data_IF_378267167618
#
_entry.id   IF_378267167618
#
_cell.length_a   1.000
_cell.length_b   1.000
_cell.length_c   1.000
_cell.angle_alpha   90.00
_cell.angle_beta   90.00
_cell.angle_gamma   90.00
#
_symmetry.space_group_name_H-M   'P 1'
#
loop_
_entity.id
_entity.type
_entity.pdbx_description
1 polymer ?
#
# COMPACT_ATOMS: atom_id res chain seq x y z
N UNK A 1 -57.20 19.64 13.13
CA UNK A 1 -55.55 18.80 13.48
C UNK A 1 -54.83 18.82 12.06
N UNK A 2 -53.58 19.38 12.24
CA UNK A 2 -52.64 19.51 11.61
C UNK A 2 -51.88 17.86 11.43
N UNK A 3 -51.55 17.02 10.43
CA UNK A 3 -50.78 16.08 11.09
C UNK A 3 -49.54 16.39 10.36
N UNK A 4 -48.71 17.04 10.80
CA UNK A 4 -47.23 17.30 10.70
C UNK A 4 -46.31 15.73 9.95
N UNK A 5 -46.02 15.08 8.86
CA UNK A 5 -45.16 14.62 8.70
C UNK A 5 -43.23 14.26 8.67
N UNK A 6 -42.87 14.70 9.75
CA UNK A 6 -41.38 14.71 9.60
C UNK A 6 -40.92 13.66 8.71
N UNK A 7 -40.58 14.01 7.55
CA UNK A 7 -39.54 13.17 6.77
C UNK A 7 -37.98 13.34 7.26
N UNK A 8 -37.42 11.88 7.74
CA UNK A 8 -36.46 11.71 8.26
C UNK A 8 -35.53 11.27 7.27
N UNK A 9 -34.39 12.13 6.79
CA UNK A 9 -33.86 11.91 5.53
C UNK A 9 -32.74 11.12 6.01
N UNK A 10 -32.52 9.94 6.01
CA UNK A 10 -32.07 8.96 5.99
C UNK A 10 -30.39 9.43 4.94
N UNK A 11 -29.75 9.64 5.74
CA UNK A 11 -27.96 10.53 4.94
C UNK A 11 -27.72 8.96 5.08
N UNK A 12 -27.86 7.85 4.12
CA UNK A 12 -27.05 6.73 3.79
C UNK A 12 -25.48 7.35 3.28
N UNK A 13 -24.37 7.52 4.01
CA UNK A 13 -22.88 7.63 3.92
C UNK A 13 -22.40 7.06 3.04
N UNK A 14 -22.16 7.48 1.49
CA UNK A 14 -21.23 6.09 1.07
C UNK A 14 -20.15 6.40 1.86
N UNK A 15 -19.64 5.12 2.35
CA UNK A 15 -18.83 4.88 2.81
C UNK A 15 -17.80 4.51 1.54
N UNK A 16 -16.80 4.89 0.54
CA UNK A 16 -15.86 4.74 0.18
C UNK A 16 -14.67 4.29 0.19
N UNK A 17 -14.98 2.62 -0.02
CA UNK A 17 -13.90 1.69 0.50
C UNK A 17 -12.55 2.66 0.52
N UNK A 18 -11.81 3.17 1.48
CA UNK A 18 -10.81 3.47 1.56
C UNK A 18 -10.05 2.66 1.28
N UNK A 19 -9.43 2.72 0.64
CA UNK A 19 -8.07 2.02 -0.26
C UNK A 19 -6.72 2.21 0.55
N UNK A 20 -6.01 1.20 1.30
CA UNK A 20 -4.74 1.60 1.98
C UNK A 20 -4.01 3.02 1.22
N UNK A 21 -3.05 3.20 1.98
CA UNK A 21 -2.61 4.69 1.89
C UNK A 21 -1.03 4.67 2.65
N UNK A 22 -0.14 4.75 1.71
CA UNK A 22 1.32 5.30 2.47
C UNK A 22 0.97 6.18 3.45
N UNK A 23 1.38 5.80 4.90
CA UNK A 23 1.66 6.95 5.84
C UNK A 23 0.58 6.47 6.59
N UNK A 24 -0.41 5.40 6.74
CA UNK A 24 -1.37 4.69 7.62
C UNK A 24 -0.30 3.77 8.68
N UNK A 25 -1.06 4.15 9.81
CA UNK A 25 -0.22 2.69 11.15
C UNK A 25 -1.14 1.74 10.99
N UNK A 26 -0.57 0.73 11.94
CA UNK A 26 -0.74 -0.53 11.62
C UNK A 26 -2.43 -0.67 12.01
N UNK A 27 -2.55 -0.27 12.87
CA UNK A 27 -3.92 -0.13 13.57
C UNK A 27 -5.15 0.71 12.11
N UNK A 28 -4.17 1.50 11.90
CA UNK A 28 -5.61 2.12 10.59
C UNK A 28 -5.42 0.83 9.41
N UNK A 29 -4.41 0.11 9.15
CA UNK A 29 -4.52 -1.12 7.86
C UNK A 29 -4.97 -1.76 8.79
N UNK A 30 -5.20 -2.73 9.91
CA UNK A 30 -5.89 -3.65 10.69
C UNK A 30 -7.04 -3.07 10.32
N UNK A 31 -7.62 -1.91 10.74
CA UNK A 31 -9.39 -1.24 10.40
C UNK A 31 -9.61 -1.80 9.15
N UNK A 32 -9.06 -1.61 7.92
CA UNK A 32 -8.89 -1.45 6.56
C UNK A 32 -8.79 -2.90 5.70
N UNK A 33 -8.04 -3.51 6.37
CA UNK A 33 -8.03 -4.89 5.48
C UNK A 33 -8.35 -5.71 6.43
N UNK A 34 -8.82 -6.09 7.72
CA UNK A 34 -8.66 -7.06 8.90
C UNK A 34 -7.58 -7.68 9.03
N UNK A 35 -7.53 -8.50 10.08
CA UNK A 35 -6.31 -8.93 10.79
C UNK A 35 -4.96 -9.18 9.15
N UNK A 36 -4.15 -8.79 9.72
CA UNK A 36 -2.84 -9.70 8.66
C UNK A 36 -2.95 -10.92 9.38
N UNK A 37 -2.50 -12.12 7.87
CA UNK A 37 -2.95 -13.22 7.75
C UNK A 37 -1.46 -13.81 7.80
N UNK A 38 -0.07 -13.33 7.90
CA UNK A 38 1.08 -13.48 7.62
C UNK A 38 2.31 -12.57 8.19
N UNK A 39 2.90 -12.32 8.87
CA UNK A 39 4.17 -11.51 9.32
C UNK A 39 5.63 -12.50 8.74
N UNK A 40 6.48 -11.60 8.39
CA UNK A 40 7.47 -11.81 7.59
C UNK A 40 8.57 -11.03 7.38
N UNK A 41 9.96 -11.45 7.67
CA UNK A 41 10.94 -10.52 7.98
C UNK A 41 11.54 -10.77 7.20
N UNK A 42 11.93 -9.80 5.86
CA UNK A 42 12.78 -10.03 5.17
C UNK A 42 14.01 -9.58 5.00
N UNK A 43 14.97 -9.54 4.77
CA UNK A 43 16.22 -8.59 4.95
C UNK A 43 16.30 -7.83 6.51
N UNK A 44 15.81 -8.54 7.18
CA UNK A 44 15.62 -7.13 8.17
C UNK A 44 14.69 -6.06 8.30
N UNK A 45 13.63 -6.19 7.33
CA UNK A 45 12.61 -5.40 7.13
C UNK A 45 11.43 -6.40 7.95
N UNK A 46 10.48 -5.79 8.17
CA UNK A 46 9.02 -6.51 8.73
C UNK A 46 7.89 -6.07 7.99
N UNK A 47 7.56 -7.28 7.24
CA UNK A 47 6.55 -7.05 6.15
C UNK A 47 5.09 -7.65 7.09
N UNK A 48 4.01 -7.28 6.75
CA UNK A 48 2.51 -7.47 7.19
C UNK A 48 1.62 -8.04 6.35
N UNK A 49 1.34 -8.98 5.85
CA UNK A 49 -0.09 -9.88 4.80
C UNK A 49 -1.46 -9.39 4.85
N UNK A 50 -1.83 -9.22 4.64
CA UNK A 50 -3.29 -9.09 4.37
C UNK A 50 -3.63 -9.42 3.49
N UNK A 51 -5.46 -10.39 2.90
CA UNK A 51 -6.09 -10.58 2.55
C UNK A 51 -7.10 -9.83 2.34
N UNK A 52 -7.72 -8.91 1.09
CA UNK A 52 -8.62 -8.52 0.57
C UNK A 52 -9.48 -8.69 -0.56
N UNK A 53 -11.21 -9.00 -0.55
CA UNK A 53 -11.69 -8.72 -1.78
C UNK A 53 -10.63 -9.31 -3.21
N UNK A 54 -10.05 -10.57 -2.81
CA UNK A 54 -9.20 -11.42 -3.99
C UNK A 54 -7.67 -10.69 -4.02
N UNK A 55 -7.30 -9.98 -3.07
CA UNK A 55 -6.37 -9.58 -3.50
C UNK A 55 -5.34 -9.82 -2.15
N UNK A 56 -3.78 -9.97 -2.45
CA UNK A 56 -3.21 -10.20 -1.14
C UNK A 56 -2.03 -8.28 -1.02
N UNK A 57 -1.99 -8.07 -0.05
CA UNK A 57 -1.65 -6.85 0.30
C UNK A 57 -0.59 -7.30 1.30
N UNK A 58 0.43 -6.41 0.56
CA UNK A 58 1.76 -6.76 1.47
C UNK A 58 2.36 -5.47 1.55
N UNK A 59 1.96 -4.94 3.34
CA UNK A 59 2.65 -4.04 3.49
C UNK A 59 3.78 -3.56 4.87
N UNK A 60 4.88 -2.88 4.50
CA UNK A 60 5.84 -2.51 5.04
C UNK A 60 5.92 -1.55 6.01
N UNK A 61 6.38 -1.34 7.54
CA UNK A 61 5.98 -0.21 8.08
C UNK A 61 7.62 0.09 8.58
N UNK A 62 7.46 1.58 8.59
CA UNK A 62 8.37 2.18 9.21
C UNK A 62 8.39 3.34 10.40
N UNK A 63 9.14 3.30 11.49
CA UNK A 63 8.48 4.23 12.86
C UNK A 63 7.11 4.19 12.50
N UNK A 64 6.43 3.28 12.36
CA UNK A 64 4.90 3.12 12.97
C UNK A 64 4.11 3.61 11.71
N UNK A 65 4.88 3.88 10.30
CA UNK A 65 3.82 4.39 9.60
C UNK A 65 4.10 3.46 8.25
N UNK A 66 3.35 3.14 7.61
CA UNK A 66 3.51 2.50 5.93
C UNK A 66 4.36 2.97 5.09
N UNK A 67 5.10 2.82 4.40
CA UNK A 67 6.03 3.20 3.46
C UNK A 67 6.15 2.40 2.19
N UNK A 68 5.98 1.19 2.24
CA UNK A 68 5.41 0.71 1.36
C UNK A 68 4.63 -0.43 1.23
N UNK A 69 3.33 -0.09 -0.02
CA UNK A 69 2.53 -1.42 -0.13
C UNK A 69 2.72 -2.54 -1.63
N UNK A 70 2.65 -3.83 -1.43
CA UNK A 70 2.52 -4.57 -2.67
C UNK A 70 0.98 -4.76 -2.94
N UNK A 71 0.12 -4.76 -3.84
CA UNK A 71 -0.68 -4.97 -4.67
C UNK A 71 -0.78 -6.61 -5.38
N UNK A 72 -0.99 -7.57 -5.06
CA UNK A 72 -1.50 -8.82 -6.32
C UNK A 72 -2.37 -9.48 -5.95
N UNK A 73 -2.96 -9.85 -7.53
CA UNK A 73 -4.38 -10.81 -7.02
C UNK A 73 -3.63 -12.62 -6.28
N UNK A 74 -5.00 -12.71 -5.54
CA UNK A 74 -4.38 -14.00 -5.41
C UNK A 74 -4.38 -15.11 -6.21
N UNK A 75 -5.43 -15.27 -7.17
CA UNK A 75 -5.38 -16.14 -8.20
C UNK A 75 -4.43 -15.67 -9.28
N UNK A 76 -2.93 -14.95 -8.75
CA UNK A 76 -2.20 -14.42 -9.67
C UNK A 76 -2.12 -14.25 -10.98
N UNK A 77 -3.46 -13.70 -11.77
CA UNK A 77 -3.32 -13.19 -12.82
C UNK A 77 -3.10 -11.52 -12.95
N UNK A 78 -2.99 -10.94 -14.08
CA UNK A 78 -2.44 -9.60 -14.11
C UNK A 78 -3.60 -8.90 -13.46
N UNK A 79 -3.41 -7.65 -12.64
CA UNK A 79 -4.18 -6.71 -12.37
C UNK A 79 -4.81 -6.06 -13.88
N UNK A 80 -6.23 -5.58 -13.62
CA UNK A 80 -6.70 -4.88 -14.37
C UNK A 80 -6.24 -3.34 -14.68
N UNK A 81 -6.16 -2.85 -15.67
CA UNK A 81 -6.04 -1.42 -15.91
C UNK A 81 -6.81 -0.16 -14.37
N UNK A 82 -7.70 -1.26 -14.49
CA UNK A 82 -9.23 -0.27 -13.63
C UNK A 82 -8.20 -0.48 -11.92
N UNK A 83 -7.83 -1.55 -11.54
CA UNK A 83 -7.77 -1.88 -10.35
C UNK A 83 -6.35 -1.44 -10.64
N UNK A 84 -5.21 -1.16 -10.86
CA UNK A 84 -4.30 -0.85 -10.92
C UNK A 84 -4.37 1.05 -10.84
N UNK A 85 -4.94 1.83 -11.46
CA UNK A 85 -5.81 3.03 -11.49
C UNK A 85 -6.16 3.10 -10.20
N UNK A 86 -7.32 2.31 -9.17
CA UNK A 86 -8.01 2.36 -8.20
C UNK A 86 -7.22 2.93 -7.25
N UNK A 87 -5.60 1.37 -6.82
CA UNK A 87 -4.97 1.23 -5.55
C UNK A 87 -3.87 2.54 -6.60
N UNK A 88 -3.19 3.07 -7.32
CA UNK A 88 -2.26 4.67 -7.09
C UNK A 88 -3.29 5.67 -6.47
N UNK A 89 -4.83 5.75 -7.25
CA UNK A 89 -5.35 7.09 -6.39
C UNK A 89 -5.08 7.27 -5.27
N UNK A 90 -5.63 5.91 -4.24
CA UNK A 90 -5.94 5.64 -2.88
C UNK A 90 -4.36 6.10 -2.39
N UNK A 91 -3.55 5.62 -2.82
CA UNK A 91 -2.35 5.83 -2.09
C UNK A 91 -1.47 7.18 -2.88
N UNK A 92 -1.98 8.12 -3.30
CA UNK A 92 -1.98 9.67 -4.15
C UNK A 92 -3.24 10.67 -3.61
N UNK A 93 -3.24 10.20 -2.11
CA UNK A 93 -4.35 11.34 -2.09
C UNK A 93 -5.53 11.14 -2.91
N UNK A 94 -6.09 10.23 -3.46
CA UNK A 94 -7.39 10.44 -4.59
C UNK A 94 -6.66 11.23 -5.92
N UNK A 95 -5.55 11.32 -6.36
CA UNK A 95 -5.30 11.86 -7.15
C UNK A 95 -4.60 10.76 -8.26
N UNK A 96 -4.96 11.13 -9.78
CA UNK A 96 -3.74 10.05 -10.73
C UNK A 96 -3.06 10.16 -11.11
N UNK A 97 -1.82 9.17 -10.78
CA UNK A 97 0.00 9.31 -11.13
C UNK A 97 -0.12 9.55 -12.63
N UNK A 98 1.40 10.65 -12.54
CA UNK A 98 1.50 10.58 -14.16
C UNK A 98 2.31 8.87 -14.61
N UNK A 99 2.38 8.24 -15.37
CA UNK A 99 2.82 7.29 -16.10
C UNK A 99 4.43 8.16 -16.67
N UNK A 100 5.29 8.09 -16.29
CA UNK A 100 6.72 8.79 -16.71
C UNK A 100 6.92 7.27 -17.59
N UNK A 101 7.56 6.00 -17.12
CA UNK A 101 7.78 4.97 -18.00
C UNK A 101 6.38 3.75 -17.96
N UNK A 102 6.52 3.02 -18.88
CA UNK A 102 5.42 1.95 -19.18
C UNK A 102 5.67 1.10 -17.98
N UNK A 103 4.68 1.26 -17.39
CA UNK A 103 4.64 0.54 -15.63
C UNK A 103 5.17 1.44 -14.62
N UNK A 104 5.44 2.30 -14.55
CA UNK A 104 6.19 3.05 -13.84
C UNK A 104 5.45 4.61 -13.28
N UNK A 105 4.96 4.81 -12.26
CA UNK A 105 4.09 5.85 -12.03
C UNK A 105 4.92 6.66 -11.18
N UNK A 106 4.71 7.93 -10.86
CA UNK A 106 5.40 8.93 -9.98
C UNK A 106 4.58 10.40 -9.73
N UNK A 107 4.27 10.09 -8.24
CA UNK A 107 3.05 11.03 -7.90
C UNK A 107 3.82 12.09 -6.87
N UNK A 108 3.80 12.83 -6.07
CA UNK A 108 4.33 14.03 -5.26
C UNK A 108 5.23 13.32 -4.23
N UNK A 109 4.31 12.07 -3.45
CA UNK A 109 5.16 11.92 -2.13
C UNK A 109 5.17 10.19 -2.49
N UNK A 110 5.14 9.41 -3.36
CA UNK A 110 4.66 7.89 -3.77
C UNK A 110 5.49 8.10 -5.01
N UNK A 111 5.91 6.77 -5.29
CA UNK A 111 6.38 6.49 -6.44
C UNK A 111 5.83 4.89 -6.91
N UNK A 112 5.30 4.05 -8.09
CA UNK A 112 4.91 3.00 -8.21
C UNK A 112 5.36 2.09 -9.36
N UNK A 113 5.45 0.75 -9.22
CA UNK A 113 5.96 -0.29 -10.33
C UNK A 113 4.91 -1.49 -10.31
N UNK A 114 4.85 -1.53 -11.78
CA UNK A 114 3.94 -2.90 -12.19
C UNK A 114 4.83 -3.51 -12.62
N UNK A 115 5.23 -4.48 -12.38
CA UNK A 115 6.17 -5.98 -12.85
C UNK A 115 5.73 -7.18 -12.25
N UNK A 116 6.66 -8.11 -13.42
CA UNK A 116 6.42 -9.75 -12.80
C UNK A 116 7.92 -10.06 -11.94
N UNK A 117 7.13 -10.70 -11.06
CA UNK A 117 8.44 -10.95 -9.90
C UNK A 117 8.71 -12.58 -9.65
N UNK A 118 9.95 -13.13 -10.01
CA UNK A 118 10.22 -14.23 -10.03
C UNK A 118 9.22 -15.29 -9.57
N UNK A 119 8.82 -16.24 -9.85
CA UNK A 119 7.71 -17.10 -9.41
C UNK A 119 6.62 -17.03 -9.95
N UNK A 120 6.18 -16.19 -10.94
CA UNK A 120 5.35 -15.31 -12.16
C UNK A 120 4.05 -15.14 -11.71
N UNK A 121 3.88 -13.78 -10.14
CA UNK A 121 3.08 -13.04 -9.87
C UNK A 121 3.32 -11.79 -10.51
N UNK A 122 2.28 -11.12 -10.98
CA UNK A 122 2.47 -9.70 -11.18
C UNK A 122 1.94 -8.72 -9.86
N UNK A 123 2.88 -7.69 -9.62
CA UNK A 123 2.95 -6.79 -8.28
C UNK A 123 2.50 -5.15 -9.02
N UNK A 124 1.96 -4.63 -8.42
CA UNK A 124 1.89 -3.08 -8.11
C UNK A 124 2.50 -3.31 -6.86
N UNK A 125 4.26 -2.54 -6.75
CA UNK A 125 4.72 -2.17 -5.95
C UNK A 125 4.75 -0.58 -5.99
N UNK A 126 4.14 0.22 -4.52
CA UNK A 126 3.88 1.57 -4.05
C UNK A 126 4.69 2.05 -2.90
N UNK A 127 5.74 2.95 -3.44
CA UNK A 127 6.57 3.16 -1.93
C UNK A 127 6.31 4.78 -1.93
N UNK A 128 6.77 5.41 -0.05
CA UNK A 128 6.99 6.44 -0.19
C UNK A 128 8.07 6.92 -0.90
N UNK A 129 8.54 8.55 -1.17
CA UNK A 129 9.45 8.94 -1.83
C UNK A 129 10.84 8.94 -0.36
N UNK A 130 12.30 8.36 -1.06
CA UNK A 130 12.69 8.78 0.14
C UNK A 130 13.19 6.70 0.33
N UNK A 131 12.00 5.76 0.46
CA UNK A 131 11.97 4.67 0.86
C UNK A 131 13.27 3.72 0.38
N UNK A 132 13.97 4.54 -1.14
CA UNK A 132 14.95 3.26 -1.43
C UNK A 132 16.48 4.49 -0.62
N UNK A 133 16.21 5.58 -0.39
CA UNK A 133 17.46 6.20 -0.28
C UNK A 133 17.36 5.74 1.38
N UNK A 134 16.28 5.76 2.32
CA UNK A 134 16.78 5.11 3.65
C UNK A 134 17.03 3.96 3.61
N UNK A 135 16.81 3.07 2.70
CA UNK A 135 17.70 1.25 2.67
C UNK A 135 18.71 1.92 2.29
N UNK A 136 19.36 2.30 0.69
CA UNK A 136 20.48 2.69 1.15
C UNK A 136 21.77 2.92 2.08
N UNK A 137 21.42 3.92 3.09
CA UNK A 137 22.01 4.53 4.71
C UNK A 137 21.91 3.36 5.58
N UNK A 138 20.80 2.59 6.07
CA UNK A 138 20.91 1.85 6.80
C UNK A 138 21.68 0.19 6.08
N UNK A 139 21.65 -0.11 4.90
CA UNK A 139 23.01 -0.88 4.66
C UNK A 139 24.28 -0.83 4.70
N UNK A 140 24.30 0.89 4.38
CA UNK A 140 25.91 1.43 4.87
C UNK A 140 26.18 1.75 6.31
N UNK A 141 25.41 1.97 6.97
CA UNK A 141 25.50 1.42 8.44
C UNK A 141 25.61 0.47 8.69
N UNK A 142 24.97 -0.41 8.44
CA UNK A 142 25.16 -2.22 8.70
C UNK A 142 26.44 -2.55 8.30
N UNK A 143 27.30 -2.05 7.27
CA UNK A 143 28.70 -2.32 6.87
C UNK A 143 29.83 -1.85 7.55
N UNK A 144 29.33 -0.61 8.11
CA UNK A 144 30.14 0.18 8.59
C UNK A 144 30.45 -0.64 10.01
N UNK A 145 29.46 -0.85 10.81
CA UNK A 145 29.51 -1.04 11.99
C UNK A 145 29.79 -2.78 12.39
N UNK A 146 29.57 -3.64 11.27
CA UNK A 146 30.53 -5.01 10.69
C UNK A 146 32.48 -4.54 10.32
N UNK A 147 32.80 -3.95 10.03
CA UNK A 147 33.77 -3.30 9.97
C UNK A 147 34.53 -2.68 11.34
N UNK A 148 33.90 -1.92 11.89
CA UNK A 148 34.21 -1.64 13.54
C UNK A 148 34.13 -2.94 14.30
N UNK A 149 33.56 -3.66 14.05
CA UNK A 149 34.16 -5.21 15.18
C UNK A 149 35.13 -5.82 15.14
N UNK A 150 36.24 -5.60 13.85
CA UNK A 150 37.28 -6.16 13.94
C UNK A 150 38.09 -5.47 14.22
#
# INVERSE_FOLDING_TARGET
>A
MKTVFASAAFLIGLAVPSLARIGETMDEAVKRYGAFVRHEKIRGEEFYMFEKNGFHVLAHFHNGKMDRIVYSSESRRKLTHEEIDTFLKANNGGRLMNEDLPYIWVGKDVAATYSKWPRHAWRLDIKARGFGHRRGVTKKAAEKAKLEGF
#
